data_IF_018641809389
#
_entry.id   IF_018641809389
#
_cell.length_a   1.000
_cell.length_b   1.000
_cell.length_c   1.000
_cell.angle_alpha   90.00
_cell.angle_beta   90.00
_cell.angle_gamma   90.00
#
_symmetry.space_group_name_H-M   'P 1'
#
loop_
_entity.id
_entity.type
_entity.pdbx_description
1 polymer ?
#
# COMPACT_ATOMS: atom_id res chain seq x y z
N UNK A 1 13.91 -11.10 11.73
CA UNK A 1 13.59 -10.57 10.49
C UNK A 1 14.28 -11.74 9.44
N UNK A 2 13.74 -11.71 8.65
CA UNK A 2 13.89 -12.86 7.12
C UNK A 2 13.46 -11.72 6.13
N UNK A 3 14.43 -11.74 5.02
CA UNK A 3 14.01 -11.25 3.63
C UNK A 3 12.50 -12.21 2.74
N UNK A 4 12.20 -10.88 2.49
CA UNK A 4 11.16 -11.17 1.28
C UNK A 4 11.56 -12.44 0.80
N UNK A 5 12.75 -12.24 0.02
CA UNK A 5 13.56 -12.45 -1.15
C UNK A 5 13.60 -14.27 -0.93
N UNK A 6 13.74 -14.48 0.92
CA UNK A 6 13.92 -15.84 0.99
C UNK A 6 12.66 -17.11 1.31
N UNK A 7 11.76 -16.20 1.18
CA UNK A 7 10.12 -17.11 0.76
C UNK A 7 9.79 -17.65 -0.40
N UNK A 8 10.21 -18.62 -1.20
CA UNK A 8 9.73 -18.78 -2.63
C UNK A 8 8.58 -19.89 -2.64
N UNK A 9 7.77 -19.96 -1.81
CA UNK A 9 6.45 -20.49 -2.34
C UNK A 9 5.25 -20.12 -1.22
N UNK A 10 4.00 -20.59 -1.84
CA UNK A 10 2.83 -20.48 -0.68
C UNK A 10 2.39 -22.01 -0.99
N UNK A 11 1.96 -22.40 0.32
CA UNK A 11 1.38 -23.80 0.78
C UNK A 11 0.00 -23.50 0.61
N UNK A 12 -0.79 -24.42 0.11
CA UNK A 12 -1.93 -24.34 0.31
C UNK A 12 -2.86 -25.28 1.32
N UNK A 13 -3.97 -24.77 1.90
CA UNK A 13 -4.32 -25.35 2.88
C UNK A 13 -4.86 -26.82 2.93
N UNK A 14 -4.49 -27.40 4.05
CA UNK A 14 -4.71 -28.54 3.77
C UNK A 14 -3.22 -29.24 4.55
N UNK A 15 -3.07 -30.63 4.16
CA UNK A 15 -1.58 -30.78 5.34
C UNK A 15 -0.05 -30.41 4.89
N UNK A 16 0.55 -30.25 5.98
CA UNK A 16 2.09 -29.85 5.59
C UNK A 16 2.73 -30.67 5.52
N UNK A 17 3.60 -31.29 4.77
CA UNK A 17 4.26 -31.76 4.74
C UNK A 17 5.75 -31.04 4.37
N UNK A 18 7.02 -31.76 5.38
CA UNK A 18 8.31 -31.57 5.02
C UNK A 18 9.07 -31.05 3.79
N UNK A 19 8.60 -31.76 2.62
CA UNK A 19 8.82 -30.86 1.55
C UNK A 19 8.46 -29.67 1.23
N UNK A 20 6.96 -29.68 1.63
CA UNK A 20 6.28 -27.78 1.63
C UNK A 20 6.93 -26.89 2.08
N UNK A 21 7.24 -27.25 3.40
CA UNK A 21 8.28 -26.13 4.15
C UNK A 21 9.69 -25.91 3.17
N UNK A 22 10.43 -27.09 2.85
CA UNK A 22 11.72 -26.35 1.69
C UNK A 22 11.33 -26.27 1.02
N UNK A 23 10.11 -26.28 0.13
CA UNK A 23 9.52 -25.58 -1.27
C UNK A 23 9.87 -23.96 -1.04
N UNK A 24 8.95 -23.72 0.15
CA UNK A 24 9.24 -22.60 0.91
C UNK A 24 10.62 -21.69 1.43
N UNK A 25 11.18 -22.61 2.12
CA UNK A 25 12.80 -22.13 2.04
C UNK A 25 13.96 -22.99 1.83
N UNK A 26 14.38 -22.76 0.06
CA UNK A 26 14.69 -23.73 -0.20
C UNK A 26 16.45 -23.72 -0.20
N UNK A 27 16.71 -22.19 0.05
CA UNK A 27 17.95 -22.19 0.32
C UNK A 27 19.53 -23.01 1.47
N UNK A 28 18.55 -23.66 2.33
CA UNK A 28 19.36 -24.37 3.11
C UNK A 28 20.13 -23.40 4.01
N UNK A 29 19.40 -22.14 4.21
CA UNK A 29 19.94 -20.68 5.47
C UNK A 29 19.68 -21.32 7.01
N UNK A 30 20.46 -21.01 7.72
CA UNK A 30 20.14 -21.27 9.42
C UNK A 30 20.11 -20.03 9.85
N UNK A 31 19.51 -20.45 11.39
CA UNK A 31 19.29 -19.34 12.33
C UNK A 31 20.57 -19.06 12.78
N UNK A 32 20.59 -17.52 12.81
CA UNK A 32 21.55 -16.79 13.22
C UNK A 32 21.05 -15.60 14.50
N UNK A 33 21.58 -15.14 14.94
CA UNK A 33 21.56 -14.40 16.11
C UNK A 33 22.28 -13.02 15.84
N UNK A 34 22.05 -12.03 15.70
CA UNK A 34 22.58 -11.23 15.84
C UNK A 34 22.53 -9.98 17.02
N UNK A 35 23.42 -8.79 17.73
CA UNK A 35 23.21 -8.07 18.78
C UNK A 35 23.18 -6.58 18.15
N UNK A 36 22.56 -5.65 17.79
CA UNK A 36 22.31 -4.34 16.80
C UNK A 36 22.35 -3.31 17.69
N UNK A 37 23.01 -2.26 17.69
CA UNK A 37 22.32 -1.07 18.01
C UNK A 37 20.57 -0.85 17.65
N UNK A 38 19.88 0.72 18.22
CA UNK A 38 19.02 0.74 17.71
C UNK A 38 18.98 1.28 15.97
N UNK A 39 20.19 2.32 16.38
CA UNK A 39 20.86 2.87 14.87
C UNK A 39 21.17 2.06 13.86
N UNK A 40 21.68 0.99 14.17
CA UNK A 40 22.15 0.05 13.40
C UNK A 40 20.47 -0.87 12.76
N UNK A 41 19.83 -1.14 13.70
CA UNK A 41 18.80 -1.59 13.42
C UNK A 41 17.75 -0.96 12.26
N UNK A 42 18.11 0.53 12.28
CA UNK A 42 17.17 1.77 11.55
C UNK A 42 18.31 1.74 10.14
N UNK A 43 19.35 1.66 9.98
CA UNK A 43 19.96 1.56 9.32
C UNK A 43 19.95 0.47 8.27
N UNK A 44 19.68 -0.27 8.73
CA UNK A 44 19.32 -1.80 8.24
C UNK A 44 18.16 -2.07 7.29
N UNK A 45 16.89 -1.14 8.22
CA UNK A 45 15.50 -1.08 7.68
C UNK A 45 15.27 -0.30 6.76
N UNK A 46 15.80 1.16 7.18
CA UNK A 46 16.08 2.34 5.93
C UNK A 46 16.72 1.67 4.70
N UNK A 47 17.85 1.10 4.48
CA UNK A 47 18.25 0.02 3.66
C UNK A 47 17.82 -0.57 2.71
N UNK A 48 17.06 -1.61 3.41
CA UNK A 48 16.50 -2.47 2.72
C UNK A 48 15.02 -2.56 2.12
N UNK A 49 14.38 -1.38 2.56
CA UNK A 49 13.61 -0.18 1.70
C UNK A 49 13.60 0.49 0.89
N UNK A 50 14.63 0.70 0.34
CA UNK A 50 15.22 1.61 -0.02
C UNK A 50 14.28 1.91 -1.33
N UNK A 51 14.02 1.14 -2.27
CA UNK A 51 13.06 0.47 -3.49
C UNK A 51 11.39 1.27 -3.46
N UNK A 52 10.65 1.17 -1.92
CA UNK A 52 9.67 0.81 -1.57
C UNK A 52 8.98 1.98 -1.95
N UNK A 53 7.85 1.91 -2.43
CA UNK A 53 6.64 0.53 -2.82
C UNK A 53 7.19 -0.23 -3.80
N UNK A 54 8.08 -0.15 -4.61
CA UNK A 54 8.69 -1.08 -5.56
C UNK A 54 9.41 -2.37 -4.84
N UNK A 55 8.94 -3.60 -5.22
CA UNK A 55 9.47 -4.57 -4.29
C UNK A 55 11.06 -5.14 -4.93
N UNK A 56 11.71 -5.48 -3.66
CA UNK A 56 13.44 -6.06 -3.45
C UNK A 56 13.16 -7.44 -2.88
N UNK A 57 14.01 -8.31 -3.26
CA UNK A 57 14.63 -9.12 -2.37
C UNK A 57 15.04 -9.47 -0.92
N UNK A 58 15.54 -8.14 -0.35
CA UNK A 58 15.62 -7.79 0.66
C UNK A 58 14.78 -7.27 1.49
N UNK A 59 13.38 -7.40 1.00
CA UNK A 59 12.04 -6.32 1.84
C UNK A 59 12.20 -7.37 3.47
N UNK A 60 12.32 -6.58 4.65
CA UNK A 60 12.30 -7.31 5.62
C UNK A 60 10.28 -7.69 5.95
N UNK A 61 11.05 -8.83 6.63
CA UNK A 61 9.72 -9.54 7.06
C UNK A 61 9.75 -9.74 8.29
N UNK A 62 9.20 -9.25 9.42
CA UNK A 62 9.42 -9.07 10.95
C UNK A 62 8.26 -9.74 11.52
N UNK A 63 8.87 -9.94 13.07
CA UNK A 63 8.28 -10.29 14.24
C UNK A 63 8.83 -9.31 15.06
N UNK A 64 7.50 -9.24 16.12
CA UNK A 64 8.49 -8.19 17.43
C UNK A 64 8.85 -6.70 16.92
N UNK A 65 8.77 -6.22 15.77
CA UNK A 65 9.34 -4.86 15.34
C UNK A 65 7.64 -4.34 14.19
N UNK A 66 7.51 -3.32 15.17
CA UNK A 66 6.30 -2.64 14.15
C UNK A 66 7.13 -0.99 14.11
N UNK A 67 7.37 -0.65 12.54
CA UNK A 67 7.23 0.22 11.32
C UNK A 67 6.75 0.47 10.57
N UNK A 68 6.94 1.85 10.06
CA UNK A 68 6.21 2.75 9.31
C UNK A 68 7.27 3.15 7.81
N UNK A 69 7.15 2.59 6.82
CA UNK A 69 8.13 3.46 5.59
C UNK A 69 7.02 4.36 4.75
N UNK A 70 7.66 5.60 4.41
CA UNK A 70 7.49 6.53 4.03
C UNK A 70 7.85 6.61 2.68
N UNK A 71 7.20 6.04 2.08
CA UNK A 71 7.30 5.70 0.04
C UNK A 71 7.51 7.15 -0.51
N UNK A 72 6.88 8.49 0.13
CA UNK A 72 6.79 9.23 -0.69
C UNK A 72 7.86 9.60 -0.86
N UNK A 73 8.91 9.54 0.43
CA UNK A 73 10.00 10.45 0.33
C UNK A 73 11.46 9.63 -0.91
N UNK A 74 12.06 9.81 -1.25
CA UNK A 74 13.13 9.26 -1.80
C UNK A 74 14.22 8.70 -1.30
N UNK A 75 15.04 7.41 -1.37
CA UNK A 75 16.18 7.44 -0.82
C UNK A 75 17.31 8.25 -1.09
N UNK A 76 18.40 8.40 0.44
CA UNK A 76 18.76 9.05 0.69
C UNK A 76 20.42 8.18 0.49
N UNK A 77 20.71 7.86 -0.83
CA UNK A 77 21.78 6.97 -0.66
C UNK A 77 23.21 8.13 -0.65
N UNK A 78 23.98 6.71 0.61
CA UNK A 78 25.43 7.40 0.74
C UNK A 78 26.57 6.52 -0.07
N UNK A 79 27.35 6.15 0.47
CA UNK A 79 28.67 5.03 -0.13
C UNK A 79 28.36 3.85 -0.29
N UNK A 80 28.55 3.22 -1.09
CA UNK A 80 28.71 1.40 -1.52
C UNK A 80 29.13 0.84 -0.07
N UNK A 81 28.60 -0.19 0.08
CA UNK A 81 28.66 -1.24 1.19
C UNK A 81 29.62 -1.94 0.39
N UNK A 82 30.58 -2.00 1.38
CA UNK A 82 32.20 -2.86 0.91
C UNK A 82 31.82 -4.52 0.51
N UNK A 83 31.76 -4.42 -0.72
CA UNK A 83 31.46 -5.62 -1.39
C UNK A 83 30.67 -5.58 -1.75
N UNK A 84 29.52 -4.80 -2.23
CA UNK A 84 28.06 -5.25 -2.13
C UNK A 84 27.67 -3.90 -3.42
N UNK A 85 26.90 -4.48 -3.97
CA UNK A 85 26.20 -2.72 -4.84
C UNK A 85 25.28 -2.23 -4.46
N UNK A 86 24.79 -2.18 -3.10
CA UNK A 86 23.94 -1.37 -2.24
C UNK A 86 24.71 -0.31 -1.47
N UNK A 87 23.76 0.60 -1.29
CA UNK A 87 24.12 2.02 -0.43
C UNK A 87 23.79 1.95 0.94
N UNK A 88 24.56 2.78 1.41
CA UNK A 88 24.41 2.82 2.96
C UNK A 88 23.44 3.71 2.84
N UNK A 89 22.32 4.47 3.47
CA UNK A 89 21.62 5.56 4.16
C UNK A 89 22.69 6.70 4.09
N UNK A 90 22.76 7.81 3.51
CA UNK A 90 23.29 8.70 4.35
C UNK A 90 22.69 9.92 5.22
N UNK A 91 21.26 9.65 5.37
CA UNK A 91 20.98 9.68 6.16
C UNK A 91 19.38 9.10 6.12
N UNK A 92 18.36 8.78 7.83
CA UNK A 92 17.89 7.97 7.79
C UNK A 92 16.42 8.87 7.77
N UNK A 93 15.53 8.47 6.86
CA UNK A 93 14.04 9.40 6.40
C UNK A 93 12.64 8.85 6.04
N UNK A 94 12.96 7.96 5.65
CA UNK A 94 11.90 6.79 5.13
C UNK A 94 11.28 5.92 6.18
N UNK A 95 11.89 5.30 7.43
CA UNK A 95 12.10 4.42 7.96
C UNK A 95 11.84 5.23 9.52
N UNK A 96 10.63 4.68 9.90
CA UNK A 96 10.13 5.37 11.66
C UNK A 96 9.77 4.04 12.55
N UNK A 97 10.48 3.42 13.11
CA UNK A 97 10.84 2.45 13.96
C UNK A 97 9.94 2.58 15.38
N UNK A 98 8.79 2.26 15.48
CA UNK A 98 7.55 2.53 16.73
C UNK A 98 7.78 1.40 17.78
N UNK A 99 8.37 0.56 17.53
CA UNK A 99 8.48 -0.50 18.64
C UNK A 99 9.36 -1.57 18.75
N UNK A 100 10.10 -1.82 19.21
CA UNK A 100 10.58 -3.64 19.15
C UNK A 100 9.97 -4.25 20.42
N UNK A 101 9.62 -5.89 20.56
CA UNK A 101 9.26 -6.49 21.52
C UNK A 101 7.89 -5.76 22.20
N UNK A 102 7.63 -5.23 21.59
CA UNK A 102 6.57 -3.95 22.65
C UNK A 102 6.52 -3.10 23.04
N UNK A 103 7.84 -2.31 23.45
CA UNK A 103 8.75 -1.37 23.98
C UNK A 103 9.08 -0.15 22.81
N UNK A 104 8.55 0.86 23.10
CA UNK A 104 9.30 1.93 22.83
C UNK A 104 10.56 1.47 21.84
N UNK A 105 10.63 2.13 21.29
CA UNK A 105 12.03 2.55 19.98
C UNK A 105 12.85 3.16 20.89
N UNK A 106 14.48 2.64 20.74
CA UNK A 106 15.69 3.60 20.96
C UNK A 106 16.88 3.38 20.17
N UNK A 107 17.01 4.22 19.86
CA UNK A 107 18.60 4.36 19.18
C UNK A 107 19.81 3.62 19.80
N UNK A 108 19.77 3.65 21.07
CA UNK A 108 21.06 3.56 21.94
C UNK A 108 20.91 1.83 22.38
N UNK A 109 19.82 1.80 22.39
CA UNK A 109 19.70 0.37 22.90
C UNK A 109 19.53 -0.80 22.11
N UNK A 110 20.42 -1.90 22.44
CA UNK A 110 21.41 -3.06 21.60
C UNK A 110 19.87 -4.03 22.09
N UNK A 111 19.93 -4.16 20.81
CA UNK A 111 18.25 -4.87 20.35
C UNK A 111 19.34 -6.87 19.61
N UNK A 112 18.52 -7.55 20.20
CA UNK A 112 19.03 -9.20 20.15
C UNK A 112 18.07 -9.91 19.13
N UNK A 113 18.61 -10.00 17.82
CA UNK A 113 17.60 -10.37 16.26
C UNK A 113 17.85 -11.22 15.86
N UNK A 114 17.10 -12.57 16.18
CA UNK A 114 17.02 -13.80 15.14
C UNK A 114 16.87 -13.24 13.86
N UNK A 115 17.58 -13.96 12.95
CA UNK A 115 18.02 -13.86 11.34
C UNK A 115 18.46 -15.03 10.82
N UNK A 116 18.56 -15.08 9.32
CA UNK A 116 19.22 -15.80 9.17
C UNK A 116 20.76 -15.91 8.37
N UNK A 117 21.55 -16.69 8.60
CA UNK A 117 23.05 -16.71 8.28
C UNK A 117 23.27 -15.51 7.06
N UNK A 118 22.77 -15.82 5.67
CA UNK A 118 22.36 -15.23 4.89
C UNK A 118 22.93 -13.29 4.97
N UNK A 119 21.58 -12.74 5.83
CA UNK A 119 21.49 -11.77 6.31
C UNK A 119 22.54 -11.09 7.50
N UNK A 120 22.82 -12.08 8.39
CA UNK A 120 23.54 -11.99 9.38
C UNK A 120 25.27 -11.87 8.41
N UNK A 121 25.58 -12.40 7.61
CA UNK A 121 26.59 -12.35 6.84
C UNK A 121 26.75 -10.58 6.04
N UNK A 122 25.49 -9.86 6.05
CA UNK A 122 25.69 -8.74 5.11
C UNK A 122 24.79 -9.12 3.98
N UNK A 123 24.13 -10.05 3.98
CA UNK A 123 23.32 -10.54 2.47
C UNK A 123 22.14 -9.41 2.17
N UNK A 124 21.83 -9.37 0.88
CA UNK A 124 20.98 -7.52 0.74
C UNK A 124 21.77 -7.04 0.78
N UNK A 125 20.94 -6.29 1.91
CA UNK A 125 21.45 -4.18 2.26
C UNK A 125 21.65 -4.38 3.68
N UNK A 126 21.79 -5.78 4.51
CA UNK A 126 21.96 -6.32 6.05
C UNK A 126 23.23 -6.16 6.56
N UNK A 127 23.92 -5.09 5.99
CA UNK A 127 25.56 -4.67 6.13
C UNK A 127 25.82 -4.18 7.56
N UNK A 128 25.10 -3.47 8.78
CA UNK A 128 24.84 -3.20 9.57
C UNK A 128 24.75 -4.57 10.66
N UNK A 129 24.40 -5.96 9.88
CA UNK A 129 24.21 -7.30 10.65
C UNK A 129 25.30 -7.36 10.58
N UNK A 130 26.35 -7.69 9.46
CA UNK A 130 28.02 -8.18 9.34
C UNK A 130 28.49 -7.53 10.18
N UNK A 131 28.26 -6.30 10.66
CA UNK A 131 29.26 -5.61 11.52
C UNK A 131 29.08 -5.47 13.00
N UNK A 132 27.52 -5.91 13.09
CA UNK A 132 26.86 -6.38 14.66
C UNK A 132 27.91 -6.94 16.10
N UNK A 133 28.07 -6.07 16.82
CA UNK A 133 28.63 -6.50 17.93
C UNK A 133 28.75 -8.15 18.70
N UNK A 134 28.20 -8.73 17.79
CA UNK A 134 27.46 -9.84 18.38
C UNK A 134 27.09 -10.92 16.67
N UNK A 135 27.79 -11.79 16.34
CA UNK A 135 27.20 -12.16 15.08
C UNK A 135 27.13 -13.88 15.19
N UNK A 136 26.88 -14.81 15.51
CA UNK A 136 26.86 -16.20 15.37
C UNK A 136 25.77 -16.87 14.42
N UNK A 137 26.12 -17.75 13.87
CA UNK A 137 25.14 -18.86 13.04
C UNK A 137 24.92 -19.68 14.05
N UNK A 138 23.57 -20.22 14.41
CA UNK A 138 23.32 -21.60 15.72
C UNK A 138 23.53 -22.91 14.70
N UNK A 139 23.70 -22.87 13.07
CA UNK A 139 24.08 -24.23 12.54
C UNK A 139 22.27 -24.73 12.43
N UNK A 140 21.24 -23.84 12.37
CA UNK A 140 19.91 -24.92 12.95
C UNK A 140 19.30 -24.44 11.66
N UNK A 141 18.81 -25.42 10.37
CA UNK A 141 18.67 -24.81 9.56
C UNK A 141 17.12 -24.73 9.53
N UNK A 142 16.61 -23.10 8.90
CA UNK A 142 15.49 -22.38 8.76
C UNK A 142 14.15 -23.53 8.60
N UNK A 143 14.50 -24.31 7.96
CA UNK A 143 13.33 -24.88 7.79
C UNK A 143 12.69 -25.86 8.90
N UNK A 144 13.89 -26.62 9.68
CA UNK A 144 13.52 -27.07 10.91
C UNK A 144 13.19 -26.11 12.21
N UNK A 145 13.37 -25.41 11.99
CA UNK A 145 13.06 -24.06 13.20
C UNK A 145 11.74 -24.00 12.71
N UNK A 146 11.31 -23.55 11.72
CA UNK A 146 9.62 -23.30 10.98
C UNK A 146 8.84 -24.72 11.54
N UNK A 147 9.41 -26.04 10.97
CA UNK A 147 8.45 -26.99 11.16
C UNK A 147 8.32 -27.33 13.23
N UNK A 148 9.44 -27.08 13.64
CA UNK A 148 9.62 -27.10 15.14
C UNK A 148 8.35 -26.15 15.71
N UNK A 149 8.15 -24.38 15.25
CA UNK A 149 7.78 -24.01 15.50
C UNK A 149 5.77 -24.44 15.63
N UNK A 150 6.02 -24.87 14.26
CA UNK A 150 4.27 -25.30 13.97
C UNK A 150 4.02 -26.40 14.75
N UNK A 151 4.96 -27.24 15.16
CA UNK A 151 4.64 -28.46 15.97
C UNK A 151 4.26 -28.05 17.57
N UNK A 152 5.43 -27.39 17.86
CA UNK A 152 5.39 -27.12 19.27
C UNK A 152 4.65 -26.20 19.81
N UNK A 153 4.76 -24.49 18.93
CA UNK A 153 4.01 -23.17 19.77
C UNK A 153 2.72 -23.40 18.97
N UNK A 154 2.02 -23.62 17.79
CA UNK A 154 1.43 -23.60 16.85
C UNK A 154 0.22 -25.25 17.46
N UNK A 155 0.88 -26.29 17.76
CA UNK A 155 0.20 -27.32 18.13
C UNK A 155 -0.41 -28.33 16.79
N UNK A 156 0.89 -28.09 15.86
CA UNK A 156 0.22 -28.23 14.55
C UNK A 156 -0.31 -27.67 13.35
N UNK A 157 -1.01 -26.71 13.53
CA UNK A 157 -2.21 -25.71 13.29
C UNK A 157 -1.52 -24.80 12.92
N UNK A 158 -1.47 -24.16 11.60
CA UNK A 158 -1.66 -22.89 11.18
C UNK A 158 -3.10 -22.26 10.49
N UNK A 159 -3.61 -21.85 11.25
CA UNK A 159 -4.80 -21.27 11.11
C UNK A 159 -4.96 -19.51 10.63
N UNK A 160 -5.86 -19.70 9.18
CA UNK A 160 -6.16 -18.23 9.06
C UNK A 160 -7.04 -17.25 9.87
N UNK A 161 -7.01 -17.58 11.28
CA UNK A 161 -7.81 -16.59 12.01
C UNK A 161 -6.52 -15.88 12.85
N UNK A 162 -5.07 -16.61 12.81
CA UNK A 162 -4.03 -16.12 13.46
C UNK A 162 -3.24 -15.47 11.95
N UNK A 163 -3.25 -15.86 10.91
CA UNK A 163 -2.27 -15.51 10.08
C UNK A 163 -2.88 -15.08 8.27
N UNK A 164 -4.15 -14.99 8.58
CA UNK A 164 -4.78 -14.84 6.82
C UNK A 164 -4.61 -13.53 7.12
N UNK A 165 -4.39 -13.10 7.75
CA UNK A 165 -3.87 -11.28 6.99
C UNK A 165 -2.86 -10.79 7.51
N UNK A 166 -2.33 -9.95 6.62
CA UNK A 166 -1.48 -8.97 6.91
C UNK A 166 -1.39 -8.45 8.79
N UNK A 167 -0.58 -8.77 8.79
CA UNK A 167 -0.24 -7.81 10.78
C UNK A 167 0.21 -6.36 10.68
N UNK A 168 -0.47 -5.49 11.34
CA UNK A 168 -0.15 -4.03 11.53
C UNK A 168 1.20 -3.91 11.88
N UNK A 169 1.96 -4.55 11.88
CA UNK A 169 3.70 -4.73 11.65
C UNK A 169 4.93 -3.50 11.17
N UNK A 170 3.75 -3.52 9.50
CA UNK A 170 4.48 -2.43 8.85
C UNK A 170 3.81 -1.91 7.97
N UNK A 171 3.63 -0.43 7.91
CA UNK A 171 3.23 0.20 7.35
C UNK A 171 3.54 1.11 6.25
N UNK A 172 3.23 0.60 5.16
CA UNK A 172 3.77 1.78 4.07
C UNK A 172 2.82 3.11 3.25
N UNK A 173 3.57 4.13 3.88
CA UNK A 173 2.98 5.22 3.11
C UNK A 173 2.86 5.72 1.81
N UNK A 174 1.89 5.78 1.16
CA UNK A 174 2.04 5.52 -0.37
C UNK A 174 2.03 6.84 -1.15
N UNK A 175 2.86 7.55 -1.97
CA UNK A 175 2.83 8.63 -2.96
C UNK A 175 1.33 8.21 -3.73
N UNK A 176 0.83 9.45 -4.28
CA UNK A 176 -0.11 9.45 -5.39
C UNK A 176 1.14 8.80 -6.72
N UNK A 177 0.34 7.79 -7.63
CA UNK A 177 1.03 7.78 -8.51
C UNK A 177 1.46 8.66 -9.59
N UNK A 178 0.72 9.94 -9.70
CA UNK A 178 0.89 10.96 -10.24
C UNK A 178 1.88 11.62 -10.71
N UNK A 179 2.26 11.64 -11.70
CA UNK A 179 3.76 12.80 -11.79
C UNK A 179 3.43 14.26 -12.09
N UNK A 180 2.29 14.56 -11.90
CA UNK A 180 1.85 16.09 -12.67
C UNK A 180 0.89 16.86 -11.06
N UNK A 181 1.19 15.84 -10.06
CA UNK A 181 0.84 16.10 -8.84
C UNK A 181 1.43 16.44 -7.94
N UNK A 182 2.44 17.88 -7.45
CA UNK A 182 2.90 18.22 -6.90
C UNK A 182 2.97 18.08 -5.37
N UNK A 183 3.28 17.28 -4.15
CA UNK A 183 3.57 16.83 -3.00
C UNK A 183 3.70 18.12 -2.45
N UNK A 184 3.96 19.45 -2.88
CA UNK A 184 3.65 20.85 -1.77
C UNK A 184 2.50 21.66 -2.48
N UNK A 185 2.05 20.85 -3.60
CA UNK A 185 0.41 21.67 -3.56
C UNK A 185 -0.54 21.81 -2.42
N UNK A 186 -1.73 22.65 -2.58
CA UNK A 186 -2.61 23.11 -1.43
C UNK A 186 -3.33 22.21 -1.67
N UNK A 187 -3.71 21.24 -3.06
CA UNK A 187 -5.03 20.65 -3.25
C UNK A 187 -4.23 18.75 -2.99
N UNK A 188 -3.16 18.92 -2.97
CA UNK A 188 -2.22 17.00 -2.83
C UNK A 188 -3.64 16.62 -1.88
N UNK A 189 -3.85 16.89 -0.76
CA UNK A 189 -4.38 16.04 0.19
C UNK A 189 -5.60 15.60 -0.60
N UNK A 190 -6.26 16.23 -0.93
CA UNK A 190 -7.80 16.08 -1.75
C UNK A 190 -7.78 15.04 -2.83
N UNK A 191 -6.85 15.42 -3.57
CA UNK A 191 -6.16 14.63 -4.50
C UNK A 191 -5.91 13.09 -4.09
N UNK A 192 -4.86 13.17 -3.09
CA UNK A 192 -4.35 11.83 -2.37
C UNK A 192 -5.79 11.24 -2.01
N UNK A 193 -6.67 11.56 -0.90
CA UNK A 193 -8.12 11.23 0.04
C UNK A 193 -8.91 10.64 -1.41
N UNK A 194 -9.06 11.61 -2.44
CA UNK A 194 -9.88 10.98 -3.74
C UNK A 194 -9.62 10.01 -4.63
N UNK A 195 -8.27 9.65 -4.70
CA UNK A 195 -7.69 8.38 -5.18
C UNK A 195 -7.11 7.14 -4.01
N UNK A 196 -7.01 7.30 -3.06
CA UNK A 196 -7.49 6.33 -2.12
C UNK A 196 -8.53 5.76 -1.77
N UNK A 197 -9.47 6.94 -1.66
CA UNK A 197 -11.12 6.38 -1.54
C UNK A 197 -11.61 5.80 -3.04
N UNK A 198 -10.88 5.18 -4.19
CA UNK A 198 -11.47 5.43 -5.41
C UNK A 198 -12.13 6.26 -5.82
N UNK A 199 -12.72 7.79 -5.24
CA UNK A 199 -13.43 8.50 -5.91
C UNK A 199 -12.92 8.86 -7.44
N UNK A 200 -11.58 9.24 -7.39
CA UNK A 200 -11.09 9.90 -8.65
C UNK A 200 -9.47 9.00 -8.64
N UNK A 201 -9.57 8.92 -9.96
CA UNK A 201 -8.31 7.83 -10.60
C UNK A 201 -7.38 8.40 -11.01
N UNK A 202 -7.53 9.25 -11.45
CA UNK A 202 -6.36 10.23 -12.72
C UNK A 202 -6.98 10.55 -13.70
N UNK A 203 -6.55 10.52 -14.91
CA UNK A 203 -7.08 10.77 -16.62
C UNK A 203 -6.01 9.21 -17.12
N UNK A 204 -4.98 9.01 -16.43
CA UNK A 204 -4.45 7.53 -16.79
C UNK A 204 -3.57 7.48 -15.61
N UNK A 205 -3.02 6.36 -15.47
CA UNK A 205 -2.36 5.95 -14.40
C UNK A 205 -1.35 6.55 -13.67
N UNK A 206 -0.82 7.57 -14.20
CA UNK A 206 0.15 8.73 -14.02
C UNK A 206 0.15 10.11 -14.09
N UNK A 207 -1.12 9.97 -15.14
CA UNK A 207 -1.27 11.59 -14.67
C UNK A 207 -2.67 11.77 -14.26
N UNK A 208 -2.95 12.50 -13.29
CA UNK A 208 -4.09 13.26 -12.94
C UNK A 208 -4.58 14.59 -13.61
N UNK A 209 -4.30 15.54 -14.21
CA UNK A 209 -4.58 16.50 -15.09
C UNK A 209 -5.25 17.49 -13.75
N UNK A 210 -4.47 18.04 -12.97
CA UNK A 210 -5.08 19.07 -11.61
C UNK A 210 -5.86 20.21 -12.45
N UNK A 211 -5.59 20.64 -13.77
CA UNK A 211 -5.58 21.86 -14.04
C UNK A 211 -6.57 21.75 -15.35
N UNK A 212 -6.59 20.95 -15.72
CA UNK A 212 -8.18 20.31 -16.81
C UNK A 212 -9.70 20.48 -16.13
N UNK A 213 -10.20 20.96 -17.00
CA UNK A 213 -11.90 20.97 -16.69
C UNK A 213 -12.34 19.46 -16.35
N UNK A 214 -13.02 19.44 -15.96
CA UNK A 214 -14.04 18.49 -15.55
C UNK A 214 -15.08 18.03 -16.61
N UNK A 215 -15.52 16.91 -17.15
CA UNK A 215 -16.55 16.52 -18.14
C UNK A 215 -17.70 16.13 -17.73
N UNK A 216 -18.75 16.47 -17.82
CA UNK A 216 -20.06 15.82 -17.36
C UNK A 216 -19.91 14.32 -16.90
N UNK A 217 -19.28 13.35 -17.92
CA UNK A 217 -19.36 11.71 -17.54
C UNK A 217 -18.50 11.64 -16.40
N UNK A 218 -17.91 12.87 -16.06
CA UNK A 218 -16.15 12.39 -14.67
C UNK A 218 -17.36 12.79 -13.71
N UNK A 219 -17.92 14.11 -13.72
CA UNK A 219 -18.52 14.53 -12.63
C UNK A 219 -19.66 13.19 -12.27
N UNK A 220 -20.82 12.69 -13.05
CA UNK A 220 -21.58 11.62 -12.65
C UNK A 220 -20.72 10.47 -12.28
N UNK A 221 -19.34 10.12 -12.79
CA UNK A 221 -18.68 8.87 -12.29
C UNK A 221 -18.46 9.28 -10.70
N UNK A 222 -17.49 10.37 -10.44
CA UNK A 222 -17.18 10.54 -8.93
C UNK A 222 -18.70 10.66 -8.30
N UNK A 223 -19.31 11.15 -8.09
CA UNK A 223 -20.71 10.89 -7.64
C UNK A 223 -21.23 10.01 -7.69
N UNK A 224 -21.21 8.46 -8.41
CA UNK A 224 -21.44 7.07 -8.79
C UNK A 224 -20.55 6.76 -7.96
N UNK A 225 -19.04 6.94 -7.74
CA UNK A 225 -17.99 6.31 -7.09
C UNK A 225 -18.16 6.05 -5.10
N UNK A 226 -18.40 7.59 -4.99
CA UNK A 226 -18.94 8.19 -4.27
C UNK A 226 -19.92 7.31 -3.59
N UNK A 227 -20.58 6.30 -4.31
CA UNK A 227 -22.13 5.76 -3.52
C UNK A 227 -21.66 4.59 -3.77
N UNK A 228 -20.07 4.13 -3.78
CA UNK A 228 -19.53 2.67 -4.01
C UNK A 228 -20.25 2.35 -5.14
N UNK A 229 -20.83 2.38 -6.30
CA UNK A 229 -20.38 2.04 -7.19
C UNK A 229 -21.75 1.28 -7.74
N UNK A 230 -22.81 1.38 -7.45
CA UNK A 230 -23.57 1.04 -7.47
C UNK A 230 -24.58 0.59 -9.00
N UNK A 231 -24.69 -0.90 -9.35
CA UNK A 231 -25.09 -1.56 -10.22
C UNK A 231 -26.14 -0.91 -10.63
N UNK A 232 -26.53 0.13 -11.99
CA UNK A 232 -27.51 0.94 -12.57
C UNK A 232 -29.02 -0.51 -12.96
N UNK A 233 -30.56 0.01 -12.05
CA UNK A 233 -31.50 -1.58 -12.39
C UNK A 233 -31.80 -1.17 -13.58
N UNK A 234 -31.72 0.30 -14.48
CA UNK A 234 -32.08 0.69 -16.02
C UNK A 234 -31.00 0.60 -16.98
N UNK A 235 -31.35 0.60 -17.90
CA UNK A 235 -30.18 1.08 -18.95
C UNK A 235 -30.02 2.01 -19.19
N UNK A 236 -29.05 2.65 -19.73
CA UNK A 236 -28.95 4.13 -20.29
C UNK A 236 -29.50 4.40 -21.09
N UNK A 237 -30.48 5.65 -20.83
CA UNK A 237 -31.42 6.44 -21.83
C UNK A 237 -30.71 6.91 -23.07
N UNK A 238 -29.49 7.25 -22.99
CA UNK A 238 -29.03 8.40 -23.55
C UNK A 238 -28.34 7.67 -25.33
N UNK A 239 -28.95 8.10 -26.40
CA UNK A 239 -28.38 7.44 -27.66
C UNK A 239 -26.77 7.81 -27.61
N UNK A 240 -26.16 8.37 -27.69
CA UNK A 240 -24.95 9.47 -27.67
C UNK A 240 -23.62 8.85 -26.29
N UNK A 241 -24.57 7.87 -25.47
CA UNK A 241 -23.37 7.00 -24.41
C UNK A 241 -23.60 5.46 -25.00
N UNK A 242 -22.18 5.17 -25.96
CA UNK A 242 -22.39 3.58 -26.17
C UNK A 242 -22.24 2.84 -24.94
N UNK A 243 -22.44 1.62 -25.12
CA UNK A 243 -22.31 0.20 -24.37
C UNK A 243 -21.06 -0.01 -23.77
N UNK A 244 -19.83 0.51 -24.93
CA UNK A 244 -19.08 0.12 -23.95
C UNK A 244 -17.86 1.35 -23.47
N UNK A 245 -19.17 2.27 -23.24
CA UNK A 245 -18.29 3.94 -22.50
C UNK A 245 -18.07 3.07 -21.41
N UNK A 246 -16.95 3.80 -20.51
CA UNK A 246 -16.42 3.65 -18.98
C UNK A 246 -17.39 4.09 -18.26
N UNK A 247 -18.38 5.62 -18.60
CA UNK A 247 -19.42 6.19 -18.31
C UNK A 247 -20.38 6.11 -17.87
N UNK A 248 -20.56 4.41 -18.56
CA UNK A 248 -22.30 3.97 -19.61
C UNK A 248 -22.92 4.00 -17.73
N UNK A 249 -22.81 2.93 -16.90
CA UNK A 249 -23.07 2.54 -15.93
C UNK A 249 -23.37 4.40 -14.76
N UNK A 250 -22.10 4.77 -14.58
CA UNK A 250 -22.72 6.02 -14.15
C UNK A 250 -24.09 6.48 -14.59
N UNK A 251 -23.39 6.75 -15.94
CA UNK A 251 -24.31 7.93 -16.31
C UNK A 251 -26.25 7.24 -15.87
N UNK A 252 -26.26 5.75 -16.44
CA UNK A 252 -27.29 5.26 -16.16
C UNK A 252 -28.33 5.42 -14.82
N UNK A 253 -27.04 4.76 -13.55
CA UNK A 253 -27.15 5.12 -11.89
C UNK A 253 -27.68 6.69 -12.22
N UNK A 254 -27.10 7.83 -12.85
CA UNK A 254 -27.56 9.28 -12.51
C UNK A 254 -28.97 9.53 -12.80
N UNK A 255 -29.40 8.92 -14.17
CA UNK A 255 -30.41 8.98 -14.65
C UNK A 255 -31.64 8.29 -13.98
N UNK A 256 -31.23 7.00 -13.29
CA UNK A 256 -32.56 6.42 -12.73
C UNK A 256 -32.73 7.09 -11.58
N UNK A 257 -31.63 7.79 -10.65
CA UNK A 257 -31.56 8.69 -9.83
C UNK A 257 -32.04 9.92 -9.34
N UNK A 258 -32.38 10.90 -10.93
CA UNK A 258 -33.02 11.27 -11.62
C UNK A 258 -31.68 12.59 -11.05
N UNK A 259 -30.77 12.53 -11.07
CA UNK A 259 -29.57 13.28 -10.88
C UNK A 259 -29.17 14.12 -12.00
N UNK A 260 -29.70 13.65 -13.25
CA UNK A 260 -29.56 14.53 -14.19
C UNK A 260 -30.59 13.86 -15.63
N UNK A 261 -30.84 14.90 -16.15
CA UNK A 261 -32.33 14.65 -17.44
C UNK A 261 -31.52 14.18 -18.82
N UNK A 262 -29.89 14.54 -19.07
CA UNK A 262 -29.22 14.83 -19.79
C UNK A 262 -29.09 16.23 -20.39
N UNK A 263 -29.04 16.41 -21.38
CA UNK A 263 -28.72 17.72 -22.20
C UNK A 263 -29.91 18.35 -22.75
N UNK A 264 -30.37 16.95 -23.34
CA UNK A 264 -31.96 16.67 -23.88
C UNK A 264 -32.57 15.30 -23.38
N UNK A 265 -33.57 14.90 -23.88
CA UNK A 265 -34.40 13.34 -23.77
C UNK A 265 -33.18 12.41 -23.82
N UNK A 266 -32.63 12.70 -24.95
CA UNK A 266 -31.97 11.21 -25.83
C UNK A 266 -30.58 11.67 -25.70
N UNK A 267 -30.08 12.71 -25.42
CA UNK A 267 -28.21 13.34 -25.43
C UNK A 267 -28.31 13.42 -23.67
N UNK A 268 -26.80 13.08 -23.26
CA UNK A 268 -25.89 13.27 -22.25
C UNK A 268 -25.05 14.15 -22.13
N UNK A 269 -24.24 13.93 -23.62
CA UNK A 269 -22.93 14.81 -23.87
C UNK A 269 -21.65 14.19 -22.97
N UNK A 270 -21.15 13.19 -23.01
CA UNK A 270 -20.24 12.77 -21.85
C UNK A 270 -19.12 13.22 -21.66
N UNK A 271 -18.58 13.84 -23.03
CA UNK A 271 -17.36 14.33 -23.05
C UNK A 271 -17.17 15.33 -23.20
N UNK A 272 -18.27 16.35 -22.54
CA UNK A 272 -18.37 17.90 -22.93
C UNK A 272 -18.19 18.42 -21.70
N UNK A 273 -17.30 19.60 -21.47
CA UNK A 273 -17.11 19.99 -20.33
C UNK A 273 -18.09 20.58 -19.64
N UNK A 274 -18.21 20.38 -18.22
CA UNK A 274 -19.41 20.82 -17.39
C UNK A 274 -19.61 22.36 -16.59
N UNK A 275 -20.16 22.90 -17.17
CA UNK A 275 -20.72 24.41 -16.76
C UNK A 275 -20.99 24.52 -15.65
N UNK A 276 -20.61 25.90 -14.69
CA UNK A 276 -20.73 25.68 -13.34
C UNK A 276 -22.30 25.70 -13.23
N UNK A 277 -23.40 26.14 -13.82
CA UNK A 277 -24.24 25.56 -13.70
C UNK A 277 -25.04 24.24 -13.89
N UNK A 278 -24.69 23.50 -14.67
CA UNK A 278 -24.55 22.02 -14.93
C UNK A 278 -24.19 21.16 -13.85
N UNK A 279 -23.26 21.55 -13.21
CA UNK A 279 -22.42 21.08 -12.12
C UNK A 279 -22.93 21.33 -10.68
N UNK A 280 -23.88 22.90 -10.37
CA UNK A 280 -24.27 23.15 -9.37
C UNK A 280 -25.78 22.28 -9.60
N UNK A 281 -26.64 22.06 -10.36
CA UNK A 281 -27.95 21.59 -10.56
C UNK A 281 -27.55 20.20 -10.30
N UNK A 282 -26.68 19.18 -10.72
CA UNK A 282 -26.41 17.80 -10.45
C UNK A 282 -26.31 17.81 -9.16
N UNK A 283 -24.83 18.49 -8.72
CA UNK A 283 -24.96 18.57 -7.17
C UNK A 283 -26.25 18.95 -6.15
N UNK A 284 -27.00 19.48 -6.23
CA UNK A 284 -27.82 19.95 -5.57
C UNK A 284 -29.04 18.55 -5.82
N UNK A 285 -29.59 18.17 -6.90
CA UNK A 285 -29.88 16.72 -7.23
C UNK A 285 -29.26 15.69 -5.91
N UNK A 286 -28.08 15.46 -6.06
CA UNK A 286 -27.14 15.25 -5.62
C UNK A 286 -27.44 14.85 -4.04
N UNK A 287 -27.20 16.23 -3.53
CA UNK A 287 -27.54 16.33 -1.72
C UNK A 287 -28.57 16.30 -1.69
N UNK A 288 -30.24 16.20 -2.07
CA UNK A 288 -31.21 15.85 -2.06
C UNK A 288 -31.57 14.17 -1.94
N UNK A 289 -30.69 14.00 -2.82
CA UNK A 289 -30.66 11.68 -3.27
C UNK A 289 -30.09 11.17 -1.63
N UNK A 290 -29.40 12.18 -1.68
CA UNK A 290 -28.66 11.57 0.01
C UNK A 290 -29.33 12.31 1.31
N UNK A 291 -30.35 12.82 0.99
CA UNK A 291 -30.92 13.36 1.98
C UNK A 291 -30.73 14.30 2.81
N UNK A 292 -29.37 15.43 2.19
CA UNK A 292 -28.79 16.38 3.14
C UNK A 292 -30.40 17.79 2.92
N UNK A 293 -29.84 18.06 4.23
CA UNK A 293 -30.88 19.47 4.47
C UNK A 293 -30.47 20.15 3.22
N UNK A 294 -31.38 20.66 2.15
CA UNK A 294 -31.12 21.89 0.87
C UNK A 294 -32.21 22.62 1.28
N UNK A 295 -33.17 23.02 2.07
CA UNK A 295 -33.42 24.45 2.16
C UNK A 295 -32.48 25.72 2.57
N UNK A 296 -32.66 26.55 1.43
CA UNK A 296 -31.98 28.00 1.92
C UNK A 296 -32.34 28.37 2.98
N UNK A 297 -31.37 28.25 3.64
CA UNK A 297 -31.13 29.04 5.27
C UNK A 297 -31.74 30.44 5.46
N UNK A 298 -33.07 30.97 6.07
CA UNK A 298 -32.91 32.49 6.02
C UNK A 298 -31.54 33.32 6.20
N UNK A 299 -31.41 34.22 5.58
CA UNK A 299 -30.43 34.99 5.65
C UNK A 299 -30.60 35.84 7.06
N UNK A 300 -29.83 35.52 7.88
CA UNK A 300 -29.77 36.46 9.19
C UNK A 300 -28.68 37.17 9.25
#
# INVERSE_FOLDING_TARGET
ITNGGGIRATVKAGDITKKDINTVLPFGNTLSIVKVTGAELLEALEASTYCTPDSIGGFPQVSGIVYTIDGTKTYDAGDVYEGSTYHAPKTIRRVTIQSVGGKAFNLRTVYTIATNDFLAAGGDTYYAFKTASVNYDLGIPMDEVVMDYVKTELKGVVSAEDYGEAGDRITIIKGLPFTDVDPSAAYYSAVKYCYENNIFKGVTDTMFMPNNTITRGQMVTVLWRMNGSPEPKNANPFGDVAATSPFVKAIAWAAENKLTNGITETTFAPAQAISRQQFLTILYRYAQFMGYDVSAGEDT
#
